data_IF_646865577455
#
_entry.id   IF_646865577455
#
_cell.length_a   1.000
_cell.length_b   1.000
_cell.length_c   1.000
_cell.angle_alpha   90.00
_cell.angle_beta   90.00
_cell.angle_gamma   90.00
#
_symmetry.space_group_name_H-M   'P 1'
#
loop_
_entity.id
_entity.type
_entity.pdbx_description
1 polymer ?
#
# COMPACT_ATOMS: atom_id res chain seq x y z
N UNK A 1 3.25 2.68 18.90
CA UNK A 1 3.94 1.85 18.15
C UNK A 1 4.40 1.79 17.03
N UNK A 2 5.19 2.61 16.35
CA UNK A 2 5.77 2.63 14.69
C UNK A 2 4.84 1.83 13.99
N UNK A 3 5.14 0.72 14.03
CA UNK A 3 4.27 -0.21 13.42
C UNK A 3 2.86 0.14 13.12
N UNK A 4 2.01 0.52 13.82
CA UNK A 4 0.75 1.49 13.55
C UNK A 4 0.20 2.45 12.66
N UNK A 5 1.46 2.94 12.68
CA UNK A 5 1.66 4.12 12.05
C UNK A 5 2.16 4.28 10.88
N UNK A 6 2.45 3.36 10.15
CA UNK A 6 2.99 2.40 8.87
C UNK A 6 2.12 2.17 8.25
N UNK A 7 1.12 0.82 9.16
CA UNK A 7 -0.15 0.05 9.04
C UNK A 7 -0.69 1.71 8.40
N UNK A 8 -1.14 2.52 9.03
CA UNK A 8 -2.32 3.84 8.35
C UNK A 8 -1.78 4.41 7.45
N UNK A 9 -0.92 4.56 7.10
CA UNK A 9 -0.39 5.07 5.65
C UNK A 9 -0.28 4.51 4.50
N UNK A 10 0.10 3.08 4.64
CA UNK A 10 -0.19 1.69 3.93
C UNK A 10 -1.87 2.14 3.35
N UNK A 11 -2.81 2.11 4.58
CA UNK A 11 -4.41 2.27 4.45
C UNK A 11 -4.73 3.49 3.64
N UNK A 12 -3.77 4.56 3.78
CA UNK A 12 -3.95 5.57 2.37
C UNK A 12 -3.69 5.75 1.03
N UNK A 13 -2.96 4.46 1.14
CA UNK A 13 -3.19 3.92 -0.89
C UNK A 13 -4.07 3.19 -0.72
N UNK A 14 -4.94 2.60 -0.22
CA UNK A 14 -5.76 1.76 -0.50
C UNK A 14 -7.01 2.89 -1.82
N UNK A 15 -7.69 2.13 -2.34
CA UNK A 15 -7.87 2.52 -3.81
C UNK A 15 -9.80 2.95 -2.88
N UNK A 16 -10.38 3.85 -3.88
CA UNK A 16 -11.87 4.20 -3.08
C UNK A 16 -12.50 3.08 -3.99
N UNK A 17 -13.04 2.17 -3.31
CA UNK A 17 -14.00 1.35 -4.41
C UNK A 17 -14.13 -0.01 -3.29
N UNK A 18 -15.04 -1.20 -4.05
CA UNK A 18 -15.09 -2.64 -3.47
C UNK A 18 -13.74 -3.08 -4.15
N UNK A 19 -13.16 -3.84 -2.83
CA UNK A 19 -12.14 -4.53 -2.99
C UNK A 19 -12.42 -5.86 -3.63
N UNK A 20 -11.42 -6.22 -4.84
CA UNK A 20 -11.45 -6.88 -5.94
C UNK A 20 -11.74 -8.30 -5.67
N UNK A 21 -12.45 -8.95 -5.96
CA UNK A 21 -12.71 -10.51 -6.17
C UNK A 21 -11.40 -11.42 -5.90
N UNK A 22 -11.44 -12.41 -5.11
CA UNK A 22 -10.37 -13.20 -4.94
C UNK A 22 -10.15 -13.94 -6.34
N UNK A 23 -10.94 -13.92 -7.14
CA UNK A 23 -11.05 -15.22 -8.17
C UNK A 23 -11.00 -13.76 -9.79
N UNK A 24 -10.13 -12.72 -8.97
CA UNK A 24 -10.34 -11.69 -10.84
C UNK A 24 -8.67 -11.15 -10.09
N UNK A 25 -8.09 -11.07 -11.30
CA UNK A 25 -7.33 -10.27 -11.45
C UNK A 25 -7.20 -8.40 -10.42
N UNK A 26 -6.43 -8.22 -9.77
CA UNK A 26 -6.78 -6.63 -8.68
C UNK A 26 -6.58 -5.46 -10.41
N UNK A 27 -7.32 -4.61 -10.54
CA UNK A 27 -7.18 -3.65 -11.42
C UNK A 27 -5.97 -2.38 -10.88
N UNK A 28 -5.46 -2.40 -11.70
CA UNK A 28 -3.90 -1.73 -11.56
C UNK A 28 -3.76 -0.47 -10.46
N UNK A 29 -4.46 0.27 -9.89
CA UNK A 29 -4.98 1.03 -8.82
C UNK A 29 -4.93 0.30 -7.63
N UNK A 30 -5.17 -0.71 -7.46
CA UNK A 30 -5.06 -1.40 -6.24
C UNK A 30 -3.48 -2.32 -5.90
N UNK A 31 -2.69 -2.06 -7.12
CA UNK A 31 -1.41 -3.03 -7.02
C UNK A 31 -0.15 -2.64 -5.81
N UNK A 32 -0.56 -0.64 -6.01
CA UNK A 32 0.45 -0.32 -4.73
C UNK A 32 -0.14 -0.62 -3.20
N UNK A 33 -1.29 -0.49 -3.58
CA UNK A 33 -1.75 -1.03 -2.17
C UNK A 33 -1.10 -2.48 -1.62
N UNK A 34 -2.03 -3.60 -2.25
CA UNK A 34 -1.93 -5.01 -2.55
C UNK A 34 -0.49 -5.11 -1.93
N UNK A 35 1.17 -5.12 -3.00
CA UNK A 35 2.14 -4.98 -2.76
C UNK A 35 2.49 -4.40 -1.31
N UNK A 36 2.21 -3.74 -0.99
CA UNK A 36 2.61 -3.49 0.49
C UNK A 36 2.05 -3.93 2.22
N UNK A 37 0.45 -4.04 1.87
CA UNK A 37 -0.17 -4.47 2.60
C UNK A 37 -0.11 -5.83 2.75
N UNK A 38 -0.29 -6.70 1.82
CA UNK A 38 0.27 -8.71 1.92
C UNK A 38 1.59 -8.68 1.92
N UNK A 39 2.64 -8.04 1.80
CA UNK A 39 4.04 -7.83 1.56
C UNK A 39 4.33 -7.74 3.34
N UNK A 40 3.83 -6.79 3.82
CA UNK A 40 4.39 -5.81 5.28
C UNK A 40 3.61 -6.40 6.23
N UNK A 41 2.51 -6.05 6.45
CA UNK A 41 1.17 -6.06 7.01
C UNK A 41 0.46 -7.44 6.94
N UNK A 42 0.44 -8.66 6.15
CA UNK A 42 0.30 -9.92 6.21
C UNK A 42 0.86 -11.00 6.25
N UNK A 43 1.82 -10.21 5.61
CA UNK A 43 3.81 -11.15 5.63
C UNK A 43 3.00 -12.60 4.65
N UNK A 44 2.72 -11.45 3.07
CA UNK A 44 2.70 -12.96 2.23
C UNK A 44 3.66 -12.80 1.50
N UNK A 45 4.29 -14.42 0.85
CA UNK A 45 5.56 -14.35 0.06
C UNK A 45 5.23 -13.91 -1.28
N UNK A 46 6.34 -12.82 -1.94
CA UNK A 46 6.17 -12.07 -3.06
C UNK A 46 5.84 -12.59 -3.54
N UNK A 47 6.18 -14.08 -4.34
CA UNK A 47 5.68 -14.33 -6.18
C UNK A 47 4.18 -15.02 -5.71
N UNK A 48 3.42 -15.39 -4.32
CA UNK A 48 2.26 -14.98 -4.56
C UNK A 48 1.29 -13.99 -4.36
N UNK A 49 1.94 -12.49 -4.18
CA UNK A 49 1.37 -11.44 -4.88
C UNK A 49 1.54 -11.34 -6.03
N UNK A 50 2.68 -11.90 -6.40
CA UNK A 50 3.27 -11.28 -8.05
C UNK A 50 1.89 -12.49 -8.93
N UNK A 51 1.77 -13.35 -8.47
CA UNK A 51 0.84 -14.46 -9.34
C UNK A 51 -0.53 -13.50 -8.81
N UNK A 52 -1.28 -13.59 -8.01
CA UNK A 52 -2.22 -12.89 -7.40
C UNK A 52 -2.10 -11.35 -8.35
N UNK A 53 -1.68 -10.31 -8.69
CA UNK A 53 -1.41 -9.40 -9.71
C UNK A 53 -1.15 -9.46 -10.98
N UNK A 54 -1.38 -10.83 -11.24
CA UNK A 54 -0.44 -11.33 -12.69
C UNK A 54 0.42 -10.67 -13.36
N UNK A 55 1.56 -10.51 -12.34
CA UNK A 55 2.79 -9.36 -12.94
C UNK A 55 4.14 -10.32 -12.35
N UNK A 56 5.01 -9.43 -13.41
CA UNK A 56 6.33 -9.92 -13.44
C UNK A 56 7.41 -9.90 -12.40
N UNK A 57 8.02 -10.41 -11.88
CA UNK A 57 9.10 -9.66 -10.56
C UNK A 57 10.02 -7.84 -11.17
N UNK A 58 10.13 -7.91 -12.12
CA UNK A 58 10.40 -6.70 -12.37
C UNK A 58 9.22 -5.38 -12.21
N UNK A 59 8.41 -5.86 -12.84
CA UNK A 59 7.13 -5.46 -12.24
C UNK A 59 6.60 -4.66 -10.96
N UNK A 60 6.60 -6.33 -10.62
CA UNK A 60 6.59 -6.57 -9.15
C UNK A 60 7.42 -5.21 -8.00
N UNK A 61 8.58 -5.27 -8.50
CA UNK A 61 10.04 -4.46 -7.60
C UNK A 61 9.74 -3.06 -7.79
N UNK A 62 9.23 -2.44 -9.34
CA UNK A 62 8.87 -1.21 -9.37
C UNK A 62 7.50 -0.73 -8.72
N UNK A 63 6.56 -1.54 -8.86
CA UNK A 63 5.18 -1.26 -7.97
C UNK A 63 5.75 -0.93 -6.57
N UNK A 64 6.37 -2.00 -6.12
CA UNK A 64 7.03 -1.72 -4.59
C UNK A 64 7.58 -0.30 -4.36
N UNK A 65 8.36 0.32 -5.44
CA UNK A 65 9.37 1.15 -5.23
C UNK A 65 8.48 2.59 -5.58
N UNK A 66 7.24 2.73 -6.41
CA UNK A 66 6.07 3.40 -6.35
C UNK A 66 5.32 3.53 -5.15
N UNK A 67 5.14 2.72 -4.78
CA UNK A 67 3.78 2.03 -3.36
C UNK A 67 4.83 2.85 -2.33
N UNK A 68 6.09 2.86 -2.05
CA UNK A 68 7.16 3.04 -0.97
C UNK A 68 7.07 4.63 -1.07
N UNK A 69 7.14 5.44 -2.17
CA UNK A 69 6.81 6.57 -2.64
C UNK A 69 5.65 7.48 -1.99
N UNK A 70 4.80 6.72 -2.65
CA UNK A 70 2.89 6.73 -1.94
C UNK A 70 2.88 6.96 -0.24
N UNK A 71 3.43 6.25 0.53
CA UNK A 71 3.53 5.87 2.31
C UNK A 71 4.32 6.96 2.10
N UNK A 72 5.82 7.27 1.52
CA UNK A 72 5.90 8.52 2.39
C UNK A 72 5.23 9.96 1.77
N UNK A 73 4.83 9.69 0.92
CA UNK A 73 3.91 11.05 1.04
C UNK A 73 2.56 11.13 2.30
N UNK A 74 1.89 10.06 2.46
CA UNK A 74 0.90 9.92 3.39
C UNK A 74 1.45 10.22 4.91
N UNK A 75 2.72 9.67 5.01
CA UNK A 75 3.23 10.08 6.35
C UNK A 75 3.39 11.51 6.18
N UNK A 76 4.16 11.92 5.39
CA UNK A 76 4.13 13.87 5.15
C UNK A 76 2.83 14.65 5.58
N UNK A 77 1.74 13.70 4.81
CA UNK A 77 0.57 14.87 4.82
C UNK A 77 -0.45 14.39 6.69
N UNK A 78 -0.06 13.17 6.77
CA UNK A 78 -0.08 12.71 7.78
C UNK A 78 0.59 13.55 9.23
N UNK A 79 1.34 13.79 9.05
CA UNK A 79 2.25 15.04 10.25
C UNK A 79 2.05 16.22 10.05
N UNK A 80 1.35 16.55 8.95
CA UNK A 80 1.13 18.33 8.53
C UNK A 80 -0.24 17.91 9.34
N UNK A 81 -1.37 17.21 9.30
CA UNK A 81 -2.67 17.08 9.58
C UNK A 81 -2.46 16.93 10.98
N UNK A 82 -1.00 16.45 11.71
CA UNK A 82 -0.96 16.49 13.10
C UNK A 82 -0.35 17.85 13.96
N UNK A 83 0.19 18.85 13.32
CA UNK A 83 0.57 19.88 13.56
C UNK A 83 -0.42 20.55 13.37
N UNK A 84 -1.24 20.82 12.64
CA UNK A 84 -2.26 21.63 12.49
C UNK A 84 -3.46 21.33 13.56
N UNK A 85 -3.79 20.35 14.19
CA UNK A 85 -4.33 19.91 15.15
C UNK A 85 -3.75 20.29 16.55
N UNK A 86 -2.49 20.59 16.72
CA UNK A 86 -2.19 20.80 17.96
C UNK A 86 -1.70 22.30 18.30
N UNK A 87 -2.11 23.15 17.07
CA UNK A 87 -1.98 24.56 16.71
C UNK A 87 -3.71 25.13 17.08
N UNK A 88 -4.71 24.31 17.19
CA UNK A 88 -5.89 24.68 17.71
C UNK A 88 -5.91 24.53 19.03
#
# INVERSE_FOLDING_TARGET
AVSGILEQAVQKLRPVGAEPDAYSVPPRAWHQYITLYDAYVLGELNRDIMSKLYISEGTFNRTRRRAVRGVAKALEEMEREAKERTSE
#
